data_IF_643084244321
#
_entry.id   IF_643084244321
#
_cell.length_a   1.000
_cell.length_b   1.000
_cell.length_c   1.000
_cell.angle_alpha   90.00
_cell.angle_beta   90.00
_cell.angle_gamma   90.00
#
_symmetry.space_group_name_H-M   'P 1'
#
loop_
_entity.id
_entity.type
_entity.pdbx_description
1 polymer ?
#
# COMPACT_ATOMS: atom_id res chain seq x y z
N UNK A 1 -65.79 -55.97 -9.40
CA UNK A 1 -66.60 -54.86 -8.68
C UNK A 1 -65.66 -53.93 -8.17
N UNK A 2 -65.57 -53.14 -8.82
CA UNK A 2 -64.76 -51.59 -7.98
C UNK A 2 -63.24 -51.60 -8.05
N UNK A 3 -62.89 -50.65 -9.04
CA UNK A 3 -61.42 -50.19 -9.27
C UNK A 3 -61.19 -48.84 -8.21
N UNK A 4 -60.08 -48.62 -7.63
CA UNK A 4 -60.18 -47.42 -6.71
C UNK A 4 -58.38 -47.19 -7.37
N UNK A 5 -58.67 -46.51 -8.89
CA UNK A 5 -57.40 -45.47 -9.35
C UNK A 5 -57.00 -45.04 -8.49
N UNK A 6 -56.07 -44.69 -7.64
CA UNK A 6 -55.29 -43.70 -6.72
C UNK A 6 -54.24 -43.43 -7.62
N UNK A 7 -54.19 -42.06 -7.99
CA UNK A 7 -53.53 -41.33 -8.45
C UNK A 7 -52.45 -40.67 -7.54
N UNK A 8 -51.20 -41.17 -8.01
CA UNK A 8 -50.19 -40.53 -6.99
C UNK A 8 -49.44 -39.49 -8.08
N UNK A 9 -49.76 -38.56 -7.50
CA UNK A 9 -48.96 -36.94 -7.76
C UNK A 9 -47.94 -36.84 -7.46
N UNK A 10 -46.69 -37.48 -8.18
CA UNK A 10 -45.52 -37.26 -8.44
C UNK A 10 -44.98 -35.27 -8.42
N UNK A 11 -45.07 -34.83 -7.14
CA UNK A 11 -44.76 -33.55 -6.81
C UNK A 11 -43.26 -33.32 -7.15
N UNK A 12 -42.85 -33.11 -8.36
CA UNK A 12 -41.55 -32.66 -8.89
C UNK A 12 -41.41 -31.58 -7.73
N UNK A 13 -40.48 -30.86 -6.69
CA UNK A 13 -39.60 -30.48 -6.78
C UNK A 13 -38.76 -30.09 -7.25
N UNK A 14 -38.40 -28.99 -8.33
CA UNK A 14 -37.72 -28.57 -8.87
C UNK A 14 -36.83 -27.87 -7.83
N UNK A 15 -35.83 -28.07 -7.26
CA UNK A 15 -35.08 -27.70 -6.32
C UNK A 15 -33.56 -26.53 -7.59
N UNK A 16 -34.37 -25.11 -7.36
CA UNK A 16 -33.56 -24.04 -8.09
C UNK A 16 -31.84 -24.14 -7.64
N UNK A 17 -30.95 -24.99 -7.65
CA UNK A 17 -29.52 -24.39 -7.36
C UNK A 17 -29.21 -22.95 -8.05
N UNK A 18 -29.53 -22.30 -7.14
CA UNK A 18 -28.68 -21.06 -6.89
C UNK A 18 -26.94 -21.16 -6.92
N UNK A 19 -26.83 -21.60 -8.30
CA UNK A 19 -24.73 -21.06 -8.42
C UNK A 19 -24.82 -20.02 -8.12
N UNK A 20 -24.54 -19.65 -6.99
CA UNK A 20 -23.67 -18.66 -6.11
C UNK A 20 -22.39 -18.79 -7.00
N UNK A 21 -22.26 -17.91 -8.54
CA UNK A 21 -20.65 -17.82 -9.27
C UNK A 21 -20.09 -16.91 -8.28
N UNK A 22 -19.33 -17.66 -7.16
CA UNK A 22 -18.30 -16.98 -6.55
C UNK A 22 -17.30 -16.59 -7.94
N UNK A 23 -17.24 -15.66 -8.19
CA UNK A 23 -16.19 -15.09 -9.57
C UNK A 23 -14.52 -15.58 -8.28
N UNK A 24 -14.06 -16.85 -8.83
CA UNK A 24 -12.91 -16.84 -8.57
C UNK A 24 -11.80 -16.56 -9.42
N UNK A 25 -11.30 -14.98 -8.99
CA UNK A 25 -10.92 -14.31 -9.70
C UNK A 25 -9.13 -15.21 -9.54
N UNK A 26 -8.86 -15.52 -11.03
CA UNK A 26 -7.55 -16.22 -10.76
C UNK A 26 -6.32 -15.54 -9.80
N UNK A 27 -5.16 -16.27 -9.32
CA UNK A 27 -4.62 -15.90 -8.53
C UNK A 27 -3.32 -14.75 -9.51
N UNK A 28 -3.59 -13.50 -8.90
CA UNK A 28 -2.53 -12.63 -10.00
C UNK A 28 -3.31 -11.79 -11.08
N UNK A 29 -4.93 -11.93 -11.57
CA UNK A 29 -5.93 -11.29 -11.74
C UNK A 29 -6.45 -10.36 -10.87
N UNK A 30 -5.90 -9.19 -11.72
CA UNK A 30 -6.01 -7.58 -10.65
C UNK A 30 -5.27 -7.53 -9.65
N UNK A 31 -4.11 -7.71 -9.82
CA UNK A 31 -2.79 -7.08 -9.28
C UNK A 31 -1.94 -6.40 -10.38
N UNK A 32 -1.14 -5.45 -9.98
CA UNK A 32 -0.27 -4.68 -10.96
C UNK A 32 1.04 -5.67 -11.58
N UNK A 33 1.42 -5.28 -12.96
CA UNK A 33 2.19 -5.89 -13.20
C UNK A 33 3.88 -5.42 -12.05
N UNK A 34 4.30 -5.81 -10.96
CA UNK A 34 5.61 -5.04 -10.38
C UNK A 34 6.73 -4.28 -10.92
N UNK A 35 6.73 -4.94 -12.16
CA UNK A 35 7.83 -3.91 -12.73
C UNK A 35 7.43 -2.19 -13.26
N UNK A 36 6.40 -2.74 -14.19
CA UNK A 36 5.03 -1.14 -14.77
C UNK A 36 5.23 -0.86 -13.31
N UNK A 37 4.60 -0.67 -12.42
CA UNK A 37 3.84 -0.21 -11.28
C UNK A 37 5.55 0.49 -10.85
N UNK A 38 6.75 -0.54 -10.45
CA UNK A 38 8.00 0.61 -10.23
C UNK A 38 7.86 1.59 -10.93
N UNK A 39 7.98 1.61 -11.74
CA UNK A 39 8.64 2.55 -13.24
C UNK A 39 7.91 4.00 -12.40
N UNK A 40 6.19 3.91 -12.05
CA UNK A 40 5.55 5.06 -11.67
C UNK A 40 6.24 6.20 -10.43
N UNK A 41 7.54 5.24 -9.60
CA UNK A 41 7.92 5.74 -8.31
C UNK A 41 9.25 6.42 -8.95
N UNK A 42 10.04 6.28 -10.14
CA UNK A 42 10.95 6.74 -10.78
C UNK A 42 12.23 5.75 -10.69
N UNK A 43 13.14 5.87 -11.53
CA UNK A 43 14.29 5.64 -11.68
C UNK A 43 15.04 4.73 -10.84
N UNK A 44 15.59 2.93 -10.66
CA UNK A 44 16.34 2.46 -9.28
C UNK A 44 14.48 1.83 -8.97
N UNK A 45 13.73 2.26 -8.49
CA UNK A 45 12.71 1.35 -7.71
C UNK A 45 12.60 0.00 -8.80
N UNK A 46 12.56 -0.93 -7.66
CA UNK A 46 12.04 -2.37 -8.29
C UNK A 46 10.97 -2.65 -7.30
N UNK A 47 9.81 -3.54 -8.11
CA UNK A 47 8.58 -3.67 -7.52
C UNK A 47 9.08 -5.65 -7.68
N UNK A 48 7.88 -5.75 -6.48
CA UNK A 48 7.75 -7.55 -6.17
C UNK A 48 6.61 -7.49 -5.66
N UNK A 49 5.41 -8.35 -6.33
CA UNK A 49 4.33 -8.67 -5.45
C UNK A 49 4.66 -9.71 -4.55
N UNK A 50 3.87 -9.60 -3.32
CA UNK A 50 3.85 -10.65 -2.33
C UNK A 50 2.24 -10.69 -1.52
N UNK A 51 1.85 -11.61 -1.99
CA UNK A 51 0.54 -12.33 -1.85
C UNK A 51 -0.41 -11.24 -2.54
N UNK A 52 -0.76 -10.38 -2.04
CA UNK A 52 -1.58 -8.72 -2.41
C UNK A 52 -1.35 -7.79 -2.01
N UNK A 53 0.02 -7.50 -2.06
CA UNK A 53 1.19 -6.38 -1.09
C UNK A 53 1.96 -6.34 -2.45
N UNK A 54 1.79 -5.02 -3.11
CA UNK A 54 3.18 -4.86 -3.71
C UNK A 54 4.14 -4.28 -3.08
N UNK A 55 5.28 -4.55 -2.91
CA UNK A 55 6.69 -4.47 -1.98
C UNK A 55 7.48 -3.64 -3.33
N UNK A 56 7.54 -2.08 -2.61
CA UNK A 56 9.06 -1.52 -3.37
C UNK A 56 10.31 -1.51 -2.37
N UNK A 57 11.04 -1.43 -3.63
CA UNK A 57 12.50 -1.37 -2.99
C UNK A 57 13.04 -0.21 -3.75
N UNK A 58 13.32 1.17 -3.11
CA UNK A 58 13.69 1.95 -3.51
C UNK A 58 15.11 2.79 -2.68
N UNK A 59 16.23 3.43 -3.69
CA UNK A 59 16.81 3.44 -3.47
C UNK A 59 16.83 5.08 -2.69
N UNK A 60 17.47 5.46 -1.79
CA UNK A 60 17.63 6.18 -0.69
C UNK A 60 18.75 6.92 0.04
N UNK A 61 19.97 6.66 -0.69
CA UNK A 61 21.45 7.53 -0.27
C UNK A 61 21.72 8.36 -0.09
N UNK A 62 20.77 9.77 -1.47
CA UNK A 62 21.43 10.65 -1.93
C UNK A 62 20.26 11.85 -0.93
N UNK A 63 19.01 11.52 -0.23
CA UNK A 63 18.15 11.75 0.46
C UNK A 63 18.42 11.49 1.62
N UNK A 64 19.35 10.56 2.37
CA UNK A 64 19.40 10.48 3.68
C UNK A 64 20.79 11.33 3.75
N UNK A 65 21.84 11.06 2.90
CA UNK A 65 22.79 12.28 3.30
C UNK A 65 22.34 13.81 2.95
N UNK A 66 21.38 13.97 2.70
CA UNK A 66 20.58 15.54 2.48
C UNK A 66 20.05 15.96 3.77
N UNK A 67 19.26 14.76 4.27
CA UNK A 67 18.00 15.45 5.38
C UNK A 67 18.18 14.83 6.81
N UNK A 68 19.40 13.82 6.61
CA UNK A 68 19.82 13.13 7.88
C UNK A 68 18.14 11.85 8.48
N UNK A 69 18.91 11.81 9.73
CA UNK A 69 17.71 10.87 10.47
C UNK A 69 16.03 10.72 10.20
N UNK A 70 15.78 12.59 10.12
CA UNK A 70 14.55 12.91 9.67
C UNK A 70 14.44 12.31 8.40
N UNK A 71 14.80 12.47 7.53
CA UNK A 71 14.45 12.13 6.09
C UNK A 71 14.32 10.81 6.17
N UNK A 72 15.19 9.64 6.74
CA UNK A 72 15.43 8.75 6.76
C UNK A 72 14.22 7.95 7.38
N UNK A 73 13.68 8.43 8.59
CA UNK A 73 12.43 8.21 8.99
C UNK A 73 10.97 8.40 8.25
N UNK A 74 10.96 9.56 7.72
CA UNK A 74 10.20 10.40 6.11
C UNK A 74 10.35 9.50 4.85
N UNK A 75 11.19 8.60 4.80
CA UNK A 75 11.38 8.10 3.61
C UNK A 75 10.56 7.19 2.72
N UNK A 76 10.12 6.75 3.34
CA UNK A 76 9.02 5.66 2.75
C UNK A 76 7.71 6.49 2.63
N UNK A 77 7.31 7.30 3.00
CA UNK A 77 6.13 8.45 3.22
C UNK A 77 6.14 9.64 1.98
N UNK A 78 6.81 9.33 1.51
CA UNK A 78 7.42 10.03 -0.05
C UNK A 78 7.38 9.43 -1.20
N UNK A 79 6.98 8.49 -1.24
CA UNK A 79 6.91 7.40 -2.09
C UNK A 79 5.35 6.49 -1.84
N UNK A 80 4.87 6.57 -0.89
CA UNK A 80 3.59 6.32 -0.06
C UNK A 80 1.89 7.44 -0.24
N UNK A 81 2.73 8.31 -0.47
CA UNK A 81 1.38 9.40 -0.62
C UNK A 81 1.65 10.07 -1.42
N UNK A 82 1.62 9.46 -2.51
CA UNK A 82 1.40 9.68 -4.35
C UNK A 82 0.44 9.68 -5.42
N UNK A 83 0.01 10.14 -5.96
CA UNK A 83 -0.89 9.59 -7.30
C UNK A 83 -0.65 8.55 -7.53
N UNK A 84 0.63 8.17 -8.03
CA UNK A 84 1.48 6.62 -8.23
C UNK A 84 0.32 5.34 -7.24
N UNK A 85 0.67 5.96 -5.63
CA UNK A 85 0.18 4.86 -4.96
C UNK A 85 -1.26 4.66 -5.38
N UNK A 86 -2.26 5.78 -5.57
CA UNK A 86 -3.70 6.10 -4.80
C UNK A 86 -3.76 5.25 -6.45
N UNK A 87 -3.72 5.72 -7.97
CA UNK A 87 -3.88 4.98 -8.62
C UNK A 87 -3.64 3.48 -9.15
N UNK A 88 -2.91 3.34 -8.52
CA UNK A 88 -2.70 2.00 -8.78
C UNK A 88 -3.55 1.30 -7.56
N UNK A 89 -4.01 1.23 -5.78
CA UNK A 89 -5.20 1.28 -5.62
C UNK A 89 -6.45 1.09 -6.31
N UNK A 90 -6.76 2.05 -7.41
CA UNK A 90 -7.87 2.53 -8.26
C UNK A 90 -8.08 1.25 -9.42
N UNK A 91 -7.04 1.22 -10.27
CA UNK A 91 -6.73 0.71 -11.37
C UNK A 91 -6.79 -1.24 -10.44
N UNK A 92 -6.34 -1.53 -9.39
CA UNK A 92 -6.09 -2.68 -9.12
C UNK A 92 -6.62 -3.03 -8.36
N UNK A 93 -7.96 -4.08 -7.64
CA UNK A 93 -9.17 -3.90 -6.79
C UNK A 93 -8.44 -5.00 -6.15
N UNK A 94 -7.76 -5.92 -6.13
CA UNK A 94 -7.28 -6.94 -5.64
C UNK A 94 -5.84 -6.73 -4.79
N UNK A 95 -5.31 -5.49 -4.83
CA UNK A 95 -4.18 -4.67 -4.56
C UNK A 95 -4.38 -4.68 -2.88
N UNK A 96 -3.98 -5.25 -2.00
CA UNK A 96 -4.13 -4.75 -0.14
C UNK A 96 -3.53 -4.04 0.00
N UNK A 97 -2.52 -3.46 -0.18
CA UNK A 97 -1.31 -2.47 0.12
C UNK A 97 -0.51 -2.43 -0.70
N UNK A 98 0.34 -1.31 -0.77
CA UNK A 98 1.37 -0.83 -0.97
C UNK A 98 2.47 -0.73 0.06
N UNK A 99 3.47 -1.23 0.09
CA UNK A 99 4.85 -1.34 0.86
C UNK A 99 6.06 -0.46 0.24
N UNK A 100 6.45 0.10 0.57
CA UNK A 100 7.56 0.54 0.69
C UNK A 100 9.07 0.47 1.40
N UNK A 101 10.19 0.12 0.80
CA UNK A 101 11.13 -0.16 1.98
C UNK A 101 12.67 0.71 0.86
N UNK A 102 12.79 1.13 1.80
CA UNK A 102 13.86 2.42 1.47
C UNK A 102 15.29 2.07 2.08
N UNK A 103 16.21 1.94 0.94
CA UNK A 103 17.89 1.33 1.03
C UNK A 103 18.74 2.17 1.07
N UNK A 104 19.92 1.95 1.47
CA UNK A 104 21.12 2.97 1.18
C UNK A 104 21.86 2.07 -0.06
N UNK A 105 22.90 2.73 -0.59
CA UNK A 105 23.27 2.37 -1.81
C UNK A 105 24.31 0.98 -1.52
N UNK A 106 24.55 0.44 -0.48
CA UNK A 106 24.86 -0.79 0.13
C UNK A 106 23.29 -1.79 0.32
N UNK A 107 22.70 -1.34 -0.15
CA UNK A 107 21.26 -2.08 0.43
C UNK A 107 20.69 -2.62 1.64
N UNK A 108 21.50 -1.82 2.65
CA UNK A 108 20.82 -1.86 3.86
C UNK A 108 19.34 -1.10 3.97
N UNK A 109 18.62 -1.90 4.61
CA UNK A 109 16.88 -1.39 5.12
C UNK A 109 17.59 -0.04 5.99
N UNK A 110 17.26 1.03 5.26
CA UNK A 110 16.58 2.25 6.21
C UNK A 110 15.43 2.36 6.74
N UNK A 111 14.24 2.30 5.93
CA UNK A 111 12.76 2.38 6.59
C UNK A 111 12.19 1.32 5.67
N UNK A 112 10.84 1.23 6.50
CA UNK A 112 9.67 0.63 5.51
C UNK A 112 8.33 1.11 5.93
N UNK A 113 7.40 0.94 5.25
CA UNK A 113 5.88 1.58 5.77
C UNK A 113 5.24 0.59 4.99
N UNK A 114 4.18 0.34 5.39
CA UNK A 114 2.86 -0.33 4.44
C UNK A 114 1.87 0.21 4.53
N UNK A 115 1.07 0.79 3.13
CA UNK A 115 -0.24 1.85 3.55
C UNK A 115 -1.06 0.64 3.03
N UNK A 116 -2.25 0.06 3.77
CA UNK A 116 -3.49 -0.44 3.47
C UNK A 116 -4.40 -0.01 2.67
N UNK A 117 -4.76 -0.53 1.79
CA UNK A 117 -6.28 -0.21 0.97
C UNK A 117 -7.21 0.71 1.78
N UNK A 118 -7.78 1.43 1.60
CA UNK A 118 -8.92 2.13 2.01
C UNK A 118 -8.44 2.81 3.21
N UNK A 119 -6.98 2.79 3.45
CA UNK A 119 -6.59 3.30 4.77
C UNK A 119 -6.90 4.99 4.79
N UNK A 120 -6.50 5.15 4.18
CA UNK A 120 -7.00 6.76 3.63
C UNK A 120 -8.23 7.16 2.50
N UNK A 121 -8.98 8.19 3.80
CA UNK A 121 -10.26 8.98 2.55
C UNK A 121 -9.57 10.11 1.86
N UNK A 122 -10.70 10.88 1.02
CA UNK A 122 -10.42 11.31 -0.31
C UNK A 122 -9.82 12.83 0.72
N UNK A 123 -9.98 13.22 1.75
CA UNK A 123 -9.49 14.39 2.24
C UNK A 123 -8.04 14.18 3.00
N UNK A 124 -7.97 12.68 3.34
CA UNK A 124 -6.78 12.55 3.69
C UNK A 124 -5.86 11.99 2.67
N UNK A 125 -5.80 11.58 1.77
CA UNK A 125 -5.25 11.81 0.71
C UNK A 125 -4.88 12.65 -0.16
N UNK A 126 -5.39 13.98 -0.02
CA UNK A 126 -5.40 15.28 -0.62
C UNK A 126 -4.29 15.98 0.43
N UNK A 127 -4.20 15.85 1.94
CA UNK A 127 -3.85 15.93 2.76
C UNK A 127 -2.44 15.41 2.55
N UNK A 128 -2.04 14.24 2.94
CA UNK A 128 -1.02 12.96 2.72
C UNK A 128 -0.25 13.49 1.37
N UNK A 129 -0.48 13.78 0.08
CA UNK A 129 0.05 14.28 -1.19
C UNK A 129 0.93 15.88 -1.08
N UNK A 130 -0.30 16.24 -0.48
CA UNK A 130 0.43 18.09 -0.08
C UNK A 130 1.18 18.10 0.99
N UNK A 131 1.53 17.15 1.80
CA UNK A 131 2.52 17.14 2.75
C UNK A 131 3.74 16.02 2.14
N UNK A 132 3.70 15.41 1.55
CA UNK A 132 4.70 14.70 0.71
C UNK A 132 5.16 15.40 -0.51
N UNK A 133 4.54 16.24 -1.17
CA UNK A 133 5.06 17.49 -2.15
C UNK A 133 6.05 18.39 -1.51
N UNK A 134 5.13 18.83 -0.41
CA UNK A 134 6.14 20.50 0.31
C UNK A 134 6.80 19.26 0.59
N UNK A 135 7.30 18.59 1.46
CA UNK A 135 8.44 18.13 2.74
C UNK A 135 9.54 17.74 1.39
N UNK A 136 9.39 16.98 0.33
CA UNK A 136 10.35 16.94 -1.17
C UNK A 136 11.00 17.78 -0.92
N UNK A 137 10.17 19.08 -1.44
CA UNK A 137 10.54 20.13 -1.78
C UNK A 137 10.89 21.64 -0.83
N UNK A 138 10.41 21.19 0.07
CA UNK A 138 11.31 23.08 1.09
C UNK A 138 11.61 22.13 2.28
N UNK A 139 11.89 20.36 2.74
CA UNK A 139 11.83 19.64 3.82
C UNK A 139 13.59 19.83 4.51
N UNK A 140 14.69 20.38 3.10
CA UNK A 140 15.55 20.57 3.62
C UNK A 140 16.27 22.16 4.78
N UNK A 141 14.98 22.82 3.67
CA UNK A 141 15.26 24.16 4.93
C UNK A 141 14.65 24.00 6.02
N UNK A 142 13.14 23.55 5.62
CA UNK A 142 12.03 23.10 7.02
C UNK A 142 11.74 21.92 7.11
N UNK A 143 12.50 21.43 8.30
CA UNK A 143 12.58 20.58 8.55
C UNK A 143 11.01 19.88 9.30
N UNK A 144 10.49 20.58 9.61
CA UNK A 144 8.99 20.86 10.24
C UNK A 144 7.90 20.09 9.27
N UNK A 145 8.45 20.30 8.07
CA UNK A 145 7.20 20.05 6.72
C UNK A 145 7.69 18.30 6.81
N UNK A 146 8.86 17.71 6.94
CA UNK A 146 9.50 16.55 7.57
C UNK A 146 8.59 15.69 8.14
N UNK A 147 8.56 16.19 9.44
CA UNK A 147 8.42 15.73 10.61
C UNK A 147 6.66 15.38 10.48
N UNK A 148 5.84 16.76 9.92
CA UNK A 148 4.69 16.38 9.94
C UNK A 148 4.04 15.26 9.12
N UNK A 149 5.04 15.34 7.87
CA UNK A 149 4.99 13.67 6.99
C UNK A 149 5.05 12.52 7.86
N UNK A 150 5.54 12.41 8.66
CA UNK A 150 6.58 11.22 9.13
C UNK A 150 5.39 11.24 10.64
N UNK A 151 4.90 12.34 10.83
CA UNK A 151 4.03 11.67 12.56
C UNK A 151 2.41 11.37 11.36
N UNK A 152 2.33 12.20 10.29
CA UNK A 152 0.86 11.68 9.91
C UNK A 152 1.17 10.05 8.80
N UNK A 153 2.62 9.80 8.59
CA UNK A 153 2.56 8.77 8.17
C UNK A 153 3.02 7.74 8.56
N UNK A 154 2.88 7.72 10.43
CA UNK A 154 3.08 6.68 11.47
C UNK A 154 1.61 6.64 12.02
N UNK A 155 0.41 7.33 11.80
CA UNK A 155 -0.92 7.67 12.50
C UNK A 155 -1.26 6.36 11.31
N UNK A 156 -1.03 6.84 9.79
CA UNK A 156 -2.05 5.80 8.82
C UNK A 156 -0.99 4.57 8.10
N UNK A 157 0.20 4.14 8.68
CA UNK A 157 0.49 3.01 8.10
C UNK A 157 1.23 2.16 9.34
N UNK A 158 1.67 1.14 8.55
CA UNK A 158 2.76 0.01 9.22
C UNK A 158 3.89 0.37 9.35
N UNK A 159 4.83 0.75 10.36
CA UNK A 159 6.39 1.25 9.41
C UNK A 159 6.98 0.14 10.62
N UNK A 160 8.16 0.43 10.47
CA UNK A 160 9.85 -0.03 10.78
C UNK A 160 10.61 0.85 10.68
N UNK A 161 11.91 1.04 11.32
CA UNK A 161 12.72 1.60 10.90
C UNK A 161 14.00 1.05 11.99
N UNK A 162 15.02 0.92 10.93
CA UNK A 162 16.21 0.29 11.47
C UNK A 162 17.01 1.74 12.12
N UNK A 163 17.43 1.03 13.54
CA UNK A 163 17.59 2.16 14.62
C UNK A 163 19.21 2.99 14.50
N UNK A 164 20.07 2.05 13.16
CA UNK A 164 21.01 2.73 12.79
C UNK A 164 21.26 4.01 12.35
N UNK A 165 20.13 3.98 11.37
CA UNK A 165 19.57 5.49 10.54
C UNK A 165 18.48 6.18 11.23
N UNK A 166 17.44 5.72 11.82
CA UNK A 166 16.80 6.39 12.55
C UNK A 166 16.52 5.98 14.09
N UNK A 167 17.43 6.75 14.59
CA UNK A 167 17.24 6.98 16.31
C UNK A 167 15.80 6.90 16.87
N UNK A 168 15.49 6.56 18.13
CA UNK A 168 14.31 6.59 18.77
C UNK A 168 14.30 7.75 19.06
N UNK A 169 12.63 8.55 18.35
CA UNK A 169 12.83 9.89 18.72
C UNK A 169 12.73 10.17 20.54
N UNK A 170 13.86 11.32 20.92
CA UNK A 170 13.94 11.69 22.98
C UNK A 170 12.44 11.98 22.68
N UNK A 171 11.97 11.54 23.67
CA UNK A 171 10.70 12.14 24.04
C UNK A 171 11.26 13.11 24.78
N UNK A 172 11.13 14.65 24.84
CA UNK A 172 11.66 15.50 25.69
C UNK A 172 11.42 15.35 27.21
N UNK A 173 12.30 15.59 28.59
CA UNK A 173 11.83 15.49 29.33
C UNK A 173 10.84 16.96 29.64
#
# INVERSE_FOLDING_TARGET
>A
MQQFLRSFRVLLLAAALVATACNDVAPGEGLPDPDSAAVRYGSGVEGEIRGNVLQLEVPFGDELRRGGPIWARGGPYFYLFTGATRDLFEENPQLAGVRVITRTPDGEEVARATLERGRLREHEWNRARNLAGRAQLEGTERPRLVEQLVFFGEDHTEHEYNEDFVPPLRRGD
#
